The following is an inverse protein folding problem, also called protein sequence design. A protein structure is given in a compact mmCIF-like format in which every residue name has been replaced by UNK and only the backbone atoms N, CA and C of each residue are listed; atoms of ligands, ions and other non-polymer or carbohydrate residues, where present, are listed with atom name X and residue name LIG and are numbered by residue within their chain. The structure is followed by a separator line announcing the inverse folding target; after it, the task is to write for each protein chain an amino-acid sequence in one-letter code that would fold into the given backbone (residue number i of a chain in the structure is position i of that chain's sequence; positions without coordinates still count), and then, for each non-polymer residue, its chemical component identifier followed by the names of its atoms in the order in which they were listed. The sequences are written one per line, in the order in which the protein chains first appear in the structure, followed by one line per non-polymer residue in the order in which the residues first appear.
data_IF_311819807845
#
_entry.id   IF_311819807845
#
_cell.length_a   1.000
_cell.length_b   1.000
_cell.length_c   1.000
_cell.angle_alpha   90.00
_cell.angle_beta   90.00
_cell.angle_gamma   90.00
#
_symmetry.space_group_name_H-M   'P 1'
#
loop_
_entity.id
_entity.type
_entity.pdbx_description
1 polymer ?
#
# COMPACT_ATOMS: atom_id res chain seq x y z
N UNK A 1 37.30 9.17 16.50
CA UNK A 1 37.38 10.23 15.33
C UNK A 1 36.62 11.76 15.67
N UNK A 2 37.39 12.46 17.02
CA UNK A 2 36.55 13.60 17.28
C UNK A 2 38.07 14.77 17.77
N UNK A 3 38.91 14.42 17.37
CA UNK A 3 40.33 15.26 17.74
C UNK A 3 40.10 16.48 17.36
N UNK A 4 39.60 17.59 16.23
CA UNK A 4 39.98 18.63 15.36
C UNK A 4 38.77 19.17 15.15
N UNK A 5 37.45 19.43 16.00
CA UNK A 5 36.44 20.18 15.99
C UNK A 5 36.53 21.58 16.62
N UNK A 6 37.11 22.95 16.21
CA UNK A 6 36.43 24.16 16.23
C UNK A 6 35.42 24.04 17.39
N UNK A 7 35.66 25.25 18.77
CA UNK A 7 34.35 25.02 19.61
C UNK A 7 33.42 25.65 19.02
N UNK A 8 33.29 26.29 18.47
CA UNK A 8 32.14 27.20 16.94
C UNK A 8 31.36 25.61 16.54
N UNK A 9 32.57 25.06 16.05
CA UNK A 9 31.64 23.52 15.67
C UNK A 9 30.98 22.69 15.89
N UNK A 10 31.23 22.63 17.52
CA UNK A 10 31.20 21.66 18.34
C UNK A 10 29.61 22.43 18.64
N UNK A 11 29.36 23.46 19.12
CA UNK A 11 28.58 23.88 19.46
C UNK A 11 27.15 23.23 17.97
N UNK A 12 27.80 24.22 16.90
CA UNK A 12 26.39 23.96 15.87
C UNK A 12 26.19 22.57 15.52
N UNK A 13 26.66 21.78 15.65
CA UNK A 13 26.74 20.24 15.75
C UNK A 13 25.89 19.83 17.11
N UNK A 14 26.25 20.21 18.18
CA UNK A 14 25.21 20.35 19.24
C UNK A 14 23.57 20.61 19.36
N UNK A 15 23.81 21.74 18.75
CA UNK A 15 22.03 22.27 18.34
C UNK A 15 21.65 21.33 16.84
N UNK A 16 22.45 21.67 16.19
CA UNK A 16 21.97 20.56 14.99
C UNK A 16 21.42 19.23 15.73
N UNK A 17 22.09 18.62 16.64
CA UNK A 17 21.90 16.93 16.77
C UNK A 17 20.63 17.32 18.16
N UNK A 18 20.53 18.42 18.54
CA UNK A 18 19.62 18.69 19.20
C UNK A 18 18.29 18.90 18.50
N UNK A 19 18.27 19.42 17.72
CA UNK A 19 17.11 19.75 16.44
C UNK A 19 17.01 18.62 16.17
N UNK A 20 17.48 17.74 15.80
CA UNK A 20 17.36 16.61 15.13
C UNK A 20 16.43 15.60 15.73
N UNK A 21 16.82 15.47 17.29
CA UNK A 21 16.03 14.51 18.17
C UNK A 21 14.99 15.72 18.30
N UNK A 22 15.23 16.51 18.48
CA UNK A 22 13.92 17.40 18.97
C UNK A 22 12.64 16.91 17.86
N UNK A 23 12.78 16.99 16.54
CA UNK A 23 11.90 16.55 15.36
C UNK A 23 11.67 14.97 15.24
N UNK A 24 12.47 14.08 15.74
CA UNK A 24 11.88 13.18 15.41
C UNK A 24 11.04 12.51 17.32
N UNK A 25 11.34 13.26 18.03
CA UNK A 25 10.51 13.04 19.34
C UNK A 25 8.99 13.93 19.27
N UNK A 26 9.27 14.76 18.66
CA UNK A 26 7.82 15.27 18.15
C UNK A 26 6.98 14.59 17.43
N UNK A 27 7.28 13.78 16.34
CA UNK A 27 6.76 13.00 15.10
C UNK A 27 6.81 11.58 16.28
N UNK A 28 7.42 11.37 16.95
CA UNK A 28 7.10 9.89 17.23
C UNK A 28 5.54 10.42 18.41
N UNK A 29 6.31 11.54 19.29
CA UNK A 29 4.73 11.98 20.47
C UNK A 29 3.50 12.02 19.77
N UNK A 30 3.72 12.89 18.53
CA UNK A 30 2.53 12.82 17.62
C UNK A 30 1.57 11.68 17.14
N UNK A 31 2.50 10.71 16.69
CA UNK A 31 2.02 9.74 15.96
C UNK A 31 1.77 8.44 17.47
N UNK A 32 2.32 8.87 17.99
CA UNK A 32 2.08 7.89 19.77
C UNK A 32 0.54 8.51 20.09
N UNK A 33 0.52 9.75 20.05
CA UNK A 33 -0.97 10.46 20.44
C UNK A 33 -2.07 9.91 19.73
N UNK A 34 -2.15 10.34 18.23
CA UNK A 34 -2.59 10.06 17.43
C UNK A 34 -3.45 8.75 17.35
N UNK A 35 -2.72 7.63 17.51
CA UNK A 35 -2.61 6.05 17.65
C UNK A 35 -3.87 6.07 19.16
N UNK A 36 -3.25 6.31 19.73
CA UNK A 36 -3.65 6.00 21.53
C UNK A 36 -4.97 6.71 21.65
N UNK A 37 -5.37 8.74 20.97
CA UNK A 37 -6.64 8.91 20.87
C UNK A 37 -7.50 7.84 20.20
N UNK A 38 -7.20 7.38 19.03
CA UNK A 38 -8.12 6.90 18.26
C UNK A 38 -8.54 5.56 18.59
N UNK A 39 -7.48 4.64 19.30
CA UNK A 39 -8.11 3.53 20.42
C UNK A 39 -9.06 3.92 21.58
N UNK A 40 -8.50 4.94 22.49
CA UNK A 40 -9.06 4.93 23.38
C UNK A 40 -10.55 5.80 22.84
N UNK A 41 -10.89 6.23 21.95
CA UNK A 41 -12.24 6.98 21.15
C UNK A 41 -12.67 5.39 20.69
N UNK A 42 -12.16 4.78 19.45
CA UNK A 42 -12.86 3.83 19.03
C UNK A 42 -12.98 2.04 19.84
N UNK A 43 -12.27 1.87 20.66
CA UNK A 43 -12.41 0.96 21.54
C UNK A 43 -13.76 0.34 22.52
N UNK A 44 -14.29 2.04 23.17
CA UNK A 44 -15.38 1.51 23.67
C UNK A 44 -16.50 1.09 22.78
N UNK A 45 -16.62 1.30 21.76
CA UNK A 45 -17.92 1.36 20.53
C UNK A 45 -17.71 -0.04 20.01
N UNK A 46 -16.75 -0.65 20.05
CA UNK A 46 -16.31 -2.07 19.30
C UNK A 46 -17.09 -2.99 19.96
N UNK A 47 -18.14 -3.63 19.30
CA UNK A 47 -18.82 -4.41 20.21
C UNK A 47 -19.03 -5.93 19.31
N UNK A 48 -18.78 -6.93 19.54
CA UNK A 48 -19.03 -8.11 18.39
C UNK A 48 -19.82 -8.27 17.62
N UNK A 49 -21.14 -8.20 18.36
CA UNK A 49 -21.97 -7.67 17.01
C UNK A 49 -21.77 -6.64 15.61
N UNK A 50 -21.02 -5.67 16.09
CA UNK A 50 -20.69 -4.71 14.70
C UNK A 50 -19.41 -5.92 13.51
N UNK A 51 -18.77 -6.53 14.73
CA UNK A 51 -17.70 -6.94 13.75
C UNK A 51 -17.95 -8.21 12.75
N UNK A 52 -19.50 -8.96 13.26
CA UNK A 52 -19.86 -9.72 12.74
C UNK A 52 -20.98 -10.08 12.34
N UNK A 53 -21.65 -8.83 12.24
CA UNK A 53 -23.12 -8.75 11.56
C UNK A 53 -23.16 -8.22 10.32
N UNK A 54 -24.05 -8.06 9.23
CA UNK A 54 -24.37 -7.26 8.46
C UNK A 54 -25.54 -5.53 9.26
N UNK A 55 -25.38 -4.31 8.84
CA UNK A 55 -25.92 -3.45 8.44
C UNK A 55 -27.50 -4.10 8.24
N UNK A 56 -28.24 -3.47 9.36
CA UNK A 56 -29.59 -3.85 9.48
C UNK A 56 -30.49 -2.28 9.69
N UNK A 57 -30.97 -1.57 9.03
CA UNK A 57 -31.44 -0.27 9.24
C UNK A 57 -33.14 -0.77 9.85
N UNK A 58 -33.74 -2.02 9.62
CA UNK A 58 -34.73 -2.63 10.41
C UNK A 58 -34.52 -2.64 11.71
N UNK A 59 -34.02 -3.28 12.23
CA UNK A 59 -33.21 -3.84 13.39
C UNK A 59 -32.36 -2.68 14.08
N UNK A 60 -31.69 -1.74 13.26
CA UNK A 60 -31.38 -0.50 13.97
C UNK A 60 -29.78 -1.01 14.42
N UNK A 61 -29.01 -1.80 13.66
CA UNK A 61 -27.89 -2.40 13.94
C UNK A 61 -26.59 -2.49 13.20
N UNK A 62 -25.68 -1.52 13.83
CA UNK A 62 -24.11 -1.48 12.59
C UNK A 62 -23.84 -2.38 12.85
N UNK A 63 -23.16 -3.14 11.60
CA UNK A 63 -22.26 -4.69 11.30
C UNK A 63 -21.62 -3.97 10.19
N UNK A 64 -20.50 -4.18 10.27
CA UNK A 64 -19.07 -3.88 9.21
C UNK A 64 -18.46 -4.25 8.46
N UNK A 65 -19.18 -5.89 8.79
CA UNK A 65 -18.62 -7.22 8.06
C UNK A 65 -17.98 -6.80 6.65
N UNK A 66 -19.20 -6.71 5.99
CA UNK A 66 -19.25 -6.86 4.49
C UNK A 66 -18.09 -5.44 4.40
N UNK A 67 -17.73 -4.44 4.96
CA UNK A 67 -16.51 -3.48 5.12
C UNK A 67 -15.15 -4.13 5.00
N UNK A 68 -15.39 -5.06 6.36
CA UNK A 68 -13.75 -6.02 6.32
C UNK A 68 -13.87 -6.89 5.48
N UNK A 69 -14.72 -7.58 4.73
CA UNK A 69 -14.64 -8.63 3.92
C UNK A 69 -14.28 -7.95 2.27
N UNK A 70 -15.02 -6.60 2.01
CA UNK A 70 -14.84 -5.75 0.94
C UNK A 70 -13.15 -5.41 0.88
N UNK A 71 -12.71 -4.63 1.98
CA UNK A 71 -11.26 -4.44 2.40
C UNK A 71 -10.60 -5.40 1.97
N UNK A 72 -10.27 -6.61 2.41
CA UNK A 72 -9.98 -7.61 2.01
C UNK A 72 -9.48 -7.80 1.02
N UNK A 73 -10.68 -8.20 0.16
CA UNK A 73 -10.81 -8.46 -1.68
C UNK A 73 -10.37 -7.57 -1.93
N UNK A 74 -10.23 -6.51 -2.21
CA UNK A 74 -9.53 -5.04 -3.35
C UNK A 74 -8.21 -4.99 -2.67
N UNK A 75 -7.69 -5.63 -1.35
CA UNK A 75 -6.41 -5.67 -1.15
C UNK A 75 -5.42 -6.58 -1.62
N UNK A 76 -6.23 -8.02 -1.76
CA UNK A 76 -5.87 -9.30 -2.50
C UNK A 76 -5.69 -8.62 -3.87
N UNK A 77 -6.76 -8.49 -4.27
CA UNK A 77 -7.26 -8.30 -6.30
C UNK A 77 -5.97 -7.11 -6.30
N UNK A 78 -5.91 -6.39 -5.48
CA UNK A 78 -4.88 -5.22 -6.07
C UNK A 78 -3.71 -5.44 -6.05
N UNK A 79 -3.39 -6.12 -5.11
CA UNK A 79 -1.72 -6.69 -4.74
C UNK A 79 -1.35 -7.95 -6.10
N UNK A 80 -2.70 -8.69 -6.57
CA UNK A 80 -2.37 -10.14 -7.20
C UNK A 80 -2.04 -10.09 -8.96
N UNK A 81 -2.17 -8.01 -8.99
CA UNK A 81 -2.56 -7.45 -10.17
C UNK A 81 -1.22 -6.73 -9.99
N UNK A 82 -0.90 -5.85 -9.41
CA UNK A 82 0.02 -4.53 -9.06
C UNK A 82 1.49 -5.19 -9.31
N UNK A 83 1.71 -6.44 -7.91
CA UNK A 83 2.97 -7.11 -8.18
C UNK A 83 3.37 -7.06 -9.26
N UNK A 84 2.95 -8.55 -10.07
CA UNK A 84 3.22 -8.71 -10.85
C UNK A 84 3.68 -8.06 -12.12
N UNK A 85 2.87 -6.94 -12.20
CA UNK A 85 3.17 -5.74 -13.01
C UNK A 85 4.14 -5.22 -12.89
N UNK A 86 4.10 -4.57 -11.75
CA UNK A 86 4.95 -3.42 -10.96
C UNK A 86 6.48 -4.08 -11.15
N UNK A 87 6.74 -5.08 -10.39
CA UNK A 87 7.65 -6.20 -10.61
C UNK A 87 8.43 -6.55 -12.40
N UNK A 88 7.70 -6.50 -13.18
CA UNK A 88 7.86 -7.15 -14.20
C UNK A 88 8.28 -5.95 -14.94
N UNK A 89 7.46 -4.72 -14.88
CA UNK A 89 7.82 -2.99 -15.12
C UNK A 89 9.29 -3.05 -15.03
N UNK A 90 9.72 -3.10 -13.69
CA UNK A 90 10.87 -2.86 -12.88
C UNK A 90 11.92 -3.65 -13.64
N UNK A 91 12.23 -4.92 -13.93
CA UNK A 91 13.14 -5.73 -13.92
C UNK A 91 12.92 -5.68 -15.55
N UNK A 92 12.13 -5.17 -16.61
CA UNK A 92 12.27 -4.91 -17.55
C UNK A 92 13.07 -3.27 -17.83
N UNK A 93 12.91 -2.22 -17.14
CA UNK A 93 13.52 -0.85 -17.27
C UNK A 93 14.77 -0.86 -16.24
N UNK A 94 15.27 -2.19 -15.41
CA UNK A 94 16.67 -2.05 -14.97
C UNK A 94 17.55 -3.20 -15.59
N UNK A 95 16.88 -4.21 -16.16
CA UNK A 95 17.85 -5.29 -16.91
C UNK A 95 17.47 -5.02 -18.51
N UNK A 96 16.68 -4.71 -19.11
CA UNK A 96 16.79 -5.12 -20.22
C UNK A 96 16.16 -4.05 -21.31
N UNK A 97 16.17 -2.74 -20.71
CA UNK A 97 15.90 -1.37 -21.70
C UNK A 97 17.52 -0.74 -22.10
N UNK A 98 17.71 -1.41 -23.15
CA UNK A 98 18.11 -0.52 -24.20
C UNK A 98 18.59 0.62 -24.80
N UNK A 99 17.16 1.20 -24.80
CA UNK A 99 16.94 2.37 -25.24
C UNK A 99 16.56 3.02 -23.97
N UNK A 100 17.55 4.02 -23.34
CA UNK A 100 17.50 4.81 -22.34
C UNK A 100 16.98 5.94 -22.19
N UNK A 101 16.70 6.45 -23.53
CA UNK A 101 15.14 7.52 -23.50
C UNK A 101 14.17 6.82 -23.24
N UNK A 102 13.79 5.96 -23.37
CA UNK A 102 12.02 5.59 -23.37
C UNK A 102 12.26 4.87 -22.00
N UNK A 103 13.25 4.13 -21.47
CA UNK A 103 13.39 3.88 -19.73
C UNK A 103 13.25 5.41 -18.97
N UNK A 104 13.71 6.12 -19.28
CA UNK A 104 13.67 7.62 -18.94
C UNK A 104 12.24 7.91 -19.16
N UNK A 105 11.72 8.13 -20.08
CA UNK A 105 10.25 8.89 -19.97
C UNK A 105 8.92 7.77 -19.59
N UNK A 106 9.43 6.45 -19.21
CA UNK A 106 8.30 5.43 -18.38
C UNK A 106 8.81 5.99 -17.49
N UNK A 107 9.90 6.23 -16.84
CA UNK A 107 9.97 6.76 -15.34
C UNK A 107 9.25 8.20 -14.74
N UNK A 108 9.32 9.28 -15.64
CA UNK A 108 9.05 10.13 -15.58
C UNK A 108 7.40 10.06 -15.75
N UNK A 109 7.08 9.15 -16.58
CA UNK A 109 5.36 9.40 -16.44
C UNK A 109 5.04 8.57 -15.33
N UNK A 110 5.95 7.76 -14.79
CA UNK A 110 5.41 6.76 -13.64
C UNK A 110 5.47 7.98 -12.13
N UNK A 111 6.70 8.96 -12.05
CA UNK A 111 6.84 9.51 -11.33
C UNK A 111 5.63 10.91 -11.17
N UNK A 112 4.86 11.33 -12.46
CA UNK A 112 3.93 12.42 -12.78
C UNK A 112 2.67 11.80 -12.09
N UNK A 113 2.84 10.15 -12.74
CA UNK A 113 1.31 9.54 -12.05
C UNK A 113 1.40 9.29 -10.33
N UNK A 114 2.35 9.47 -9.72
CA UNK A 114 2.50 9.29 -8.43
C UNK A 114 2.31 10.58 -7.63
N UNK A 115 2.33 12.08 -8.11
CA UNK A 115 2.46 13.22 -7.67
C UNK A 115 0.34 13.62 -8.14
N UNK A 116 -0.01 12.54 -8.64
CA UNK A 116 -1.74 12.99 -8.95
C UNK A 116 -2.74 12.76 -7.65
N UNK A 117 -3.42 13.57 -6.93
CA UNK A 117 -4.58 13.30 -6.08
C UNK A 117 -5.24 12.23 -6.21
N UNK A 118 -5.36 11.36 -5.36
CA UNK A 118 -6.34 10.32 -5.43
C UNK A 118 -7.83 10.10 -5.98
N UNK A 119 -8.36 11.46 -5.37
CA UNK A 119 -9.90 11.92 -6.06
C UNK A 119 -9.93 11.93 -7.65
N UNK A 120 -8.59 12.58 -8.00
CA UNK A 120 -8.87 12.43 -10.04
C UNK A 120 -8.48 11.18 -9.96
N UNK A 121 -7.54 9.97 -9.48
CA UNK A 121 -7.46 8.58 -10.32
C UNK A 121 -9.21 7.60 -9.64
N UNK A 122 -9.93 8.69 -8.85
CA UNK A 122 -11.25 7.84 -8.78
C UNK A 122 -11.83 8.37 -9.86
N UNK A 123 -11.97 9.65 -10.47
CA UNK A 123 -12.76 10.17 -11.12
C UNK A 123 -12.54 9.93 -12.49
N UNK A 124 -10.98 9.60 -13.07
CA UNK A 124 -10.92 8.96 -14.63
C UNK A 124 -10.89 7.13 -13.89
N UNK A 125 -11.10 6.76 -12.96
CA UNK A 125 -11.21 5.28 -12.76
C UNK A 125 -12.63 5.07 -12.83
N UNK A 126 -13.58 6.24 -12.97
CA UNK A 126 -14.82 5.83 -12.86
C UNK A 126 -15.34 5.93 -14.38
N UNK A 127 -14.94 7.25 -14.59
CA UNK A 127 -15.17 6.97 -16.62
C UNK A 127 -14.43 6.06 -17.19
N UNK A 128 -13.62 5.35 -16.80
CA UNK A 128 -12.70 4.65 -17.70
C UNK A 128 -13.50 2.91 -17.09
N UNK A 129 -13.07 2.91 -16.24
CA UNK A 129 -13.53 1.20 -15.54
C UNK A 129 -15.13 1.25 -15.62
N UNK A 130 -15.84 2.18 -15.15
CA UNK A 130 -17.04 1.76 -14.73
C UNK A 130 -17.89 2.14 -16.20
N UNK A 131 -17.59 3.24 -16.88
CA UNK A 131 -18.37 4.04 -17.95
C UNK A 131 -18.31 3.40 -18.93
N UNK A 132 -16.59 3.56 -19.77
CA UNK A 132 -16.13 3.59 -21.06
C UNK A 132 -16.35 1.63 -21.30
N UNK A 133 -15.68 0.74 -19.89
CA UNK A 133 -15.35 -0.77 -19.59
C UNK A 133 -16.62 -1.07 -19.50
N UNK A 134 -17.54 -0.45 -19.10
CA UNK A 134 -18.77 -1.11 -18.70
C UNK A 134 -18.84 -1.98 -17.36
N UNK A 135 -17.69 -1.63 -16.77
CA UNK A 135 -17.85 -2.99 -15.47
C UNK A 135 -18.84 -2.27 -14.12
N UNK A 136 -19.68 -0.98 -14.61
CA UNK A 136 -20.25 -0.62 -13.74
C UNK A 136 -19.49 -0.26 -11.91
N UNK A 137 -20.03 0.38 -11.54
CA UNK A 137 -19.04 0.83 -9.75
C UNK A 137 -19.22 -0.80 -9.20
N UNK A 138 -18.01 -0.88 -9.06
CA UNK A 138 -17.44 -2.68 -8.72
C UNK A 138 -16.31 -2.38 -7.79
N UNK A 139 -15.80 -3.61 -6.50
CA UNK A 139 -14.67 -3.73 -6.34
C UNK A 139 -13.82 -3.69 -7.44
N UNK A 140 -13.77 -4.83 -8.37
CA UNK A 140 -13.17 -4.73 -9.50
C UNK A 140 -12.72 -3.64 -10.46
N UNK A 141 -13.53 -2.29 -10.42
CA UNK A 141 -13.23 -1.29 -11.16
C UNK A 141 -12.45 -0.27 -9.77
N UNK A 142 -12.77 -0.41 -8.77
CA UNK A 142 -11.87 0.28 -7.38
C UNK A 142 -10.21 -0.91 -7.38
N UNK A 143 -10.21 -1.93 -7.32
CA UNK A 143 -8.88 -2.06 -7.22
C UNK A 143 -8.24 -2.10 -8.42
N UNK A 144 -8.58 -2.18 -10.14
CA UNK A 144 -7.74 -1.53 -11.42
C UNK A 144 -7.46 -0.18 -11.40
N UNK A 145 -8.37 0.68 -10.34
CA UNK A 145 -7.61 2.37 -10.02
C UNK A 145 -6.95 2.50 -9.13
N UNK A 146 -6.93 1.57 -8.49
CA UNK A 146 -5.98 1.59 -7.13
C UNK A 146 -4.50 0.58 -7.96
N UNK A 147 -4.61 -0.31 -8.98
CA UNK A 147 -3.59 -0.73 -9.43
C UNK A 147 -2.33 0.51 -9.87
N UNK A 148 -3.53 1.23 -10.83
CA UNK A 148 -2.79 2.55 -11.80
C UNK A 148 -1.95 3.24 -10.23
N UNK A 149 -2.69 2.93 -9.46
CA UNK A 149 -2.07 4.05 -8.89
C UNK A 149 -1.27 4.07 -7.48
N UNK A 150 -0.95 2.22 -7.45
CA UNK A 150 -0.23 1.89 -6.41
C UNK A 150 1.35 1.26 -7.39
N UNK A 151 1.30 1.31 -8.61
CA UNK A 151 2.00 0.85 -9.99
C UNK A 151 3.35 1.83 -9.45
N UNK A 152 3.56 3.04 -9.80
CA UNK A 152 4.56 3.91 -9.66
C UNK A 152 5.25 2.79 -8.76
N UNK A 153 4.75 3.10 -7.20
CA UNK A 153 5.48 2.97 -6.21
C UNK A 153 6.16 1.74 -6.26
N UNK A 154 5.55 0.42 -6.21
CA UNK A 154 5.77 -0.72 -6.76
C UNK A 154 6.89 -1.09 -7.94
N UNK A 155 6.69 -0.63 -8.80
CA UNK A 155 7.66 -0.26 -9.51
C UNK A 155 9.05 0.30 -9.38
N UNK A 156 9.44 1.37 -8.64
CA UNK A 156 10.11 2.13 -8.05
C UNK A 156 10.95 1.56 -6.75
N UNK A 157 10.01 1.40 -5.94
CA UNK A 157 10.94 0.01 -5.04
C UNK A 157 11.43 -0.95 -4.95
N UNK A 158 10.94 -1.76 -6.45
CA UNK A 158 11.56 -2.68 -7.31
C UNK A 158 12.64 -2.51 -8.26
N UNK A 159 12.62 -1.27 -8.62
CA UNK A 159 13.86 -0.96 -9.06
C UNK A 159 15.12 -0.58 -8.50
N UNK A 160 14.88 0.25 -7.53
CA UNK A 160 15.92 0.45 -6.40
C UNK A 160 16.57 -0.52 -5.76
N UNK A 161 16.04 -1.39 -5.61
CA UNK A 161 16.28 -2.92 -4.73
C UNK A 161 17.16 -3.68 -5.78
N UNK A 162 16.50 -3.71 -6.99
CA UNK A 162 17.32 -4.30 -8.53
C UNK A 162 18.92 -3.75 -8.70
N UNK A 163 18.65 -2.39 -8.27
CA UNK A 163 20.23 -1.67 -8.41
C UNK A 163 21.20 -1.85 -7.17
N UNK A 164 20.67 -2.63 -5.85
CA UNK A 164 21.52 -2.89 -5.01
C UNK A 164 22.00 -4.07 -5.27
N UNK A 165 21.86 -5.22 -6.05
CA UNK A 165 22.64 -6.31 -6.17
C UNK A 165 24.03 -6.04 -6.68
N UNK A 166 24.90 -6.71 -6.35
CA UNK A 166 26.15 -6.16 -6.79
C UNK A 166 26.49 -6.66 -7.97
N UNK A 167 26.85 -6.17 -9.06
CA UNK A 167 27.40 -6.38 -10.31
C UNK A 167 28.15 -7.33 -10.56
N UNK A 168 29.35 -7.96 -9.19
CA UNK A 168 30.18 -9.02 -9.39
C UNK A 168 29.43 -10.52 -9.50
N UNK A 169 28.10 -10.52 -8.70
CA UNK A 169 26.90 -11.76 -8.88
C UNK A 169 26.37 -11.77 -10.01
N UNK A 170 26.48 -10.71 -11.27
CA UNK A 170 25.95 -10.81 -12.50
C UNK A 170 26.48 -11.15 -13.16
N UNK A 171 28.30 -10.56 -12.86
CA UNK A 171 29.26 -11.36 -13.79
C UNK A 171 29.56 -13.01 -13.67
N UNK A 172 29.79 -12.77 -12.52
CA UNK A 172 29.78 -14.60 -11.86
C UNK A 172 28.70 -15.25 -12.28
N UNK A 173 27.96 -14.88 -12.68
CA UNK A 173 26.74 -16.08 -12.97
C UNK A 173 26.99 -15.97 -14.73
N UNK A 174 26.79 -14.76 -14.95
CA UNK A 174 27.53 -15.08 -16.74
C UNK A 174 28.54 -15.59 -16.94
N UNK A 175 29.61 -15.11 -16.29
CA UNK A 175 31.16 -16.21 -16.24
C UNK A 175 30.55 -17.64 -16.59
N UNK A 176 29.93 -18.22 -15.47
CA UNK A 176 29.85 -19.98 -15.54
C UNK A 176 28.48 -20.38 -17.16
N UNK A 177 27.91 -19.04 -17.66
CA UNK A 177 27.68 -19.44 -19.00
C UNK A 177 26.25 -19.51 -18.70
N UNK A 178 25.53 -19.02 -17.77
CA UNK A 178 24.19 -18.68 -17.36
C UNK A 178 23.65 -17.27 -18.22
N UNK A 179 22.36 -17.77 -19.09
CA UNK A 179 21.49 -16.93 -19.96
C UNK A 179 21.27 -15.55 -18.95
N UNK A 180 20.86 -14.53 -19.46
CA UNK A 180 20.37 -13.54 -18.89
C UNK A 180 19.25 -13.68 -17.78
N UNK A 181 18.37 -14.59 -18.59
CA UNK A 181 16.45 -14.42 -18.00
C UNK A 181 16.88 -15.46 -16.92
N UNK A 182 18.11 -16.26 -16.76
CA UNK A 182 18.40 -17.11 -15.42
C UNK A 182 19.43 -16.20 -14.68
N UNK A 183 20.07 -15.38 -14.83
CA UNK A 183 20.80 -14.09 -13.83
C UNK A 183 19.61 -13.62 -13.22
N UNK A 184 18.66 -12.75 -13.79
CA UNK A 184 18.05 -12.18 -13.22
C UNK A 184 17.27 -13.44 -12.25
N UNK A 185 16.49 -14.28 -12.87
CA UNK A 185 15.84 -14.91 -11.83
C UNK A 185 16.76 -16.11 -10.49
N UNK A 186 17.42 -16.47 -10.57
CA UNK A 186 18.20 -16.89 -9.79
C UNK A 186 19.38 -15.72 -8.74
N UNK A 187 19.78 -14.82 -9.28
CA UNK A 187 20.25 -13.91 -8.67
C UNK A 187 19.73 -12.90 -8.58
N UNK A 188 19.19 -11.72 -9.24
CA UNK A 188 18.99 -10.79 -8.95
C UNK A 188 17.85 -10.56 -8.42
N UNK A 189 16.76 -11.28 -8.65
CA UNK A 189 15.20 -11.17 -8.26
C UNK A 189 15.35 -11.72 -7.02
N UNK A 190 16.06 -12.60 -6.01
CA UNK A 190 16.10 -13.39 -4.70
C UNK A 190 17.41 -12.28 -4.25
N UNK A 191 18.09 -11.32 -4.69
CA UNK A 191 19.07 -10.74 -4.04
C UNK A 191 18.47 -9.00 -4.33
N UNK A 192 17.00 -9.50 -4.22
CA UNK A 192 16.07 -7.78 -4.00
C UNK A 192 14.62 -7.99 -3.72
N UNK A 193 14.56 -8.87 -3.18
CA UNK A 193 13.11 -9.79 -2.14
C UNK A 193 12.90 -8.45 -1.21
N UNK A 194 14.13 -7.72 -0.38
CA UNK A 194 13.73 -7.14 0.26
C UNK A 194 12.83 -5.76 -0.20
N UNK A 195 13.63 -5.33 -0.98
CA UNK A 195 13.20 -3.79 -1.65
C UNK A 195 11.63 -4.45 -2.46
N UNK A 196 11.33 -5.73 -3.06
CA UNK A 196 9.67 -5.64 -3.19
C UNK A 196 8.85 -6.05 -2.14
N UNK A 197 9.11 -6.84 -1.37
CA UNK A 197 8.88 -6.90 -0.01
C UNK A 197 8.16 -5.90 0.66
N UNK A 198 9.06 -4.50 0.87
CA UNK A 198 9.18 -3.32 1.02
C UNK A 198 8.14 -2.17 0.05
N UNK A 199 7.82 -2.53 -1.23
CA UNK A 199 6.78 -1.91 -1.78
C UNK A 199 5.61 -2.91 -1.74
N UNK A 200 5.30 -4.07 -1.65
CA UNK A 200 3.90 -4.73 -0.94
C UNK A 200 3.62 -3.99 -0.10
N UNK A 201 4.37 -3.80 0.99
CA UNK A 201 3.97 -3.38 2.55
C UNK A 201 3.04 -1.60 2.47
N UNK A 202 4.18 -0.87 1.77
CA UNK A 202 3.92 0.21 1.18
C UNK A 202 2.67 0.73 0.65
N UNK A 203 2.23 -0.22 -0.47
CA UNK A 203 1.24 -0.61 -1.53
C UNK A 203 0.21 -0.98 -0.50
N UNK A 204 -0.31 -1.75 0.24
CA UNK A 204 -1.01 -2.10 1.03
C UNK A 204 -1.30 -1.38 2.31
N UNK A 205 -0.45 -0.52 2.53
CA UNK A 205 -0.50 0.71 3.65
C UNK A 205 -1.70 1.71 2.70
N UNK A 206 -1.13 1.96 1.81
CA UNK A 206 -2.02 2.77 0.62
C UNK A 206 -3.32 2.78 0.24
N UNK A 207 -3.21 1.14 -0.06
CA UNK A 207 -4.76 0.75 -0.35
C UNK A 207 -5.79 0.88 0.78
N UNK A 208 -5.14 0.36 1.79
CA UNK A 208 -5.99 0.22 3.09
C UNK A 208 -6.58 1.59 3.84
N UNK A 209 -5.74 2.79 3.22
CA UNK A 209 -6.05 4.20 3.63
C UNK A 209 -6.59 4.70 2.65
N UNK A 210 -6.90 4.35 1.35
CA UNK A 210 -7.85 4.69 0.04
C UNK A 210 -9.29 4.98 0.53
N UNK A 211 -9.76 6.35 0.14
CA UNK A 211 -11.33 6.34 0.51
C UNK A 211 -11.85 7.16 -0.84
N UNK A 212 -11.09 7.63 -1.05
CA UNK A 212 -11.65 9.16 -2.29
C UNK A 212 -11.71 8.05 -3.74
N UNK A 213 -10.63 7.52 -4.19
CA UNK A 213 -10.71 7.18 -5.50
C UNK A 213 -11.99 5.60 -5.32
N UNK A 214 -11.90 4.89 -3.81
CA UNK A 214 -12.92 4.58 -4.26
C UNK A 214 -14.24 4.56 -4.25
N UNK A 215 -14.46 5.78 -3.27
CA UNK A 215 -16.11 6.01 -3.10
C UNK A 215 -16.50 6.33 -4.70
N UNK A 216 -15.84 6.92 -5.86
CA UNK A 216 -16.38 6.42 -7.28
C UNK A 216 -16.40 5.24 -8.15
N UNK A 217 -15.60 4.40 -7.65
CA UNK A 217 -15.22 3.57 -8.23
C UNK A 217 -15.65 1.71 -7.89
N UNK A 218 -15.59 1.71 -6.35
CA UNK A 218 -15.91 0.53 -5.85
C UNK A 218 -17.68 0.89 -5.05
N UNK A 219 -17.40 2.28 -4.83
CA UNK A 219 -19.17 2.46 -4.18
C UNK A 219 -18.86 2.56 -2.31
N UNK A 220 -20.17 2.37 -2.45
CA UNK A 220 -20.38 2.29 -0.72
C UNK A 220 -21.49 1.17 -0.05
N UNK A 221 -21.52 0.49 -1.33
CA UNK A 221 -22.60 -0.38 -0.50
C UNK A 221 -22.13 -1.56 0.46
N UNK A 222 -22.70 -1.39 1.46
CA UNK A 222 -22.44 -2.19 2.51
C UNK A 222 -23.57 -3.56 2.60
N UNK A 223 -23.11 -4.05 1.19
CA UNK A 223 -24.02 -5.80 0.82
C UNK A 223 -22.79 -6.43 1.60
N UNK A 224 -23.27 -8.05 2.15
CA UNK A 224 -22.07 -9.20 1.73
C UNK A 224 -22.45 -9.84 0.95
N UNK A 225 -21.37 -10.09 0.08
CA UNK A 225 -21.50 -11.04 -1.17
C UNK A 225 -20.53 -12.13 -0.59
N UNK A 226 -20.40 -13.30 -1.40
CA UNK A 226 -18.95 -14.43 -1.72
C UNK A 226 -18.28 -13.72 -2.69
N UNK A 227 -16.96 -14.26 -2.65
CA UNK A 227 -15.90 -13.24 -3.21
C UNK A 227 -15.84 -13.45 -4.53
N UNK A 228 -16.14 -13.92 -5.63
CA UNK A 228 -16.57 -13.51 -7.14
C UNK A 228 -17.55 -12.67 -7.41
N UNK A 229 -18.61 -12.93 -6.21
CA UNK A 229 -19.73 -12.25 -6.74
C UNK A 229 -19.61 -10.77 -6.14
N UNK A 230 -18.79 -10.57 -5.18
CA UNK A 230 -18.27 -9.05 -4.15
C UNK A 230 -17.81 -8.19 -5.25
N UNK A 231 -16.58 -9.04 -6.03
CA UNK A 231 -16.23 -8.12 -6.91
C UNK A 231 -16.51 -7.41 -8.27
N UNK A 232 -17.60 -8.31 -8.28
CA UNK A 232 -18.10 -7.62 -9.23
C UNK A 232 -19.90 -6.86 -9.32
N UNK A 233 -20.16 -6.68 -7.65
CA UNK A 233 -20.76 -5.75 -7.15
C UNK A 233 -20.09 -4.69 -6.50
N UNK A 234 -21.51 -3.47 -6.32
CA UNK A 234 -20.54 -2.51 -5.66
C UNK A 234 -20.99 -2.99 -3.84
N UNK A 235 -19.29 -1.99 -3.67
CA UNK A 235 -18.83 -2.76 -2.32
C UNK A 235 -18.28 -1.58 -1.15
N UNK A 236 -18.68 -0.86 0.05
CA UNK A 236 -17.81 -0.01 0.58
C UNK A 236 -16.38 -0.51 1.13
N UNK A 237 -15.25 -0.48 1.62
CA UNK A 237 -14.42 -0.40 2.20
C UNK A 237 -14.88 0.04 3.67
N UNK A 238 -13.35 -0.57 4.72
CA UNK A 238 -13.66 -0.30 5.87
C UNK A 238 -13.25 1.85 5.71
N UNK A 239 -12.90 2.27 5.30
CA UNK A 239 -12.21 3.30 4.86
C UNK A 239 -13.01 4.27 4.48
N UNK A 240 -14.08 3.82 3.10
CA UNK A 240 -14.90 4.17 2.84
C UNK A 240 -16.36 4.81 3.70
N UNK A 241 -16.01 3.31 4.29
CA UNK A 241 -17.36 3.39 5.63
C UNK A 241 -17.29 4.31 6.81
N UNK A 242 -15.96 4.44 7.09
CA UNK A 242 -15.47 5.35 8.09
C UNK A 242 -15.86 6.81 7.83
N UNK A 243 -15.78 7.20 6.15
CA UNK A 243 -15.58 8.33 5.82
C UNK A 243 -17.49 8.64 5.62
N UNK A 244 -18.08 7.66 5.10
CA UNK A 244 -19.48 7.75 5.40
C UNK A 244 -20.50 8.01 6.74
N UNK A 245 -19.96 7.21 8.07
CA UNK A 245 -20.26 7.36 9.42
C UNK A 245 -19.97 8.45 9.92
N UNK A 246 -18.85 9.09 9.70
CA UNK A 246 -18.26 10.00 9.74
C UNK A 246 -18.90 11.85 9.59
N UNK A 247 -18.98 11.11 8.67
CA UNK A 247 -19.16 12.67 7.30
C UNK A 247 -20.80 12.77 7.44
N UNK A 248 -21.31 11.75 6.77
CA UNK A 248 -22.25 12.02 5.95
C UNK A 248 -23.84 11.77 7.43
N UNK A 249 -23.39 10.53 8.05
CA UNK A 249 -24.57 9.94 9.17
C UNK A 249 -24.00 10.84 10.63
N UNK A 250 -22.58 11.19 10.87
CA UNK A 250 -22.10 12.27 12.09
C UNK A 250 -21.75 10.90 13.24
N UNK A 251 -21.65 9.75 12.84
CA UNK A 251 -21.96 8.54 14.30
C UNK A 251 -20.29 8.39 14.33
N UNK A 252 -19.68 9.71 15.00
CA UNK A 252 -18.45 9.77 15.16
C UNK A 252 -17.86 8.63 16.13
N UNK A 253 -19.01 8.04 17.03
CA UNK A 253 -18.27 6.62 17.58
C UNK A 253 -18.04 5.73 16.89
N UNK A 254 -19.23 5.07 15.96
CA UNK A 254 -18.69 4.36 14.72
C UNK A 254 -17.73 4.51 13.89
N UNK A 255 -17.00 5.90 13.74
CA UNK A 255 -16.47 6.22 12.63
C UNK A 255 -14.59 5.75 13.16
N UNK A 256 -14.73 6.09 14.38
CA UNK A 256 -13.54 6.10 15.64
C UNK A 256 -13.33 4.43 15.87
N UNK A 257 -14.31 3.37 15.96
CA UNK A 257 -14.31 1.70 16.25
C UNK A 257 -13.75 1.46 14.54
N UNK A 258 -13.96 1.76 13.85
CA UNK A 258 -13.62 1.43 12.18
C UNK A 258 -12.17 1.80 11.92
N UNK A 259 -12.02 2.92 12.45
CA UNK A 259 -10.51 3.44 12.65
C UNK A 259 -9.69 2.75 13.46
N UNK A 260 -10.19 2.05 14.46
CA UNK A 260 -9.86 1.23 15.16
C UNK A 260 -9.03 0.04 14.67
N UNK A 261 -10.31 -0.38 13.90
CA UNK A 261 -10.26 -1.97 13.42
C UNK A 261 -9.16 -1.81 12.24
N UNK A 262 -9.36 -0.41 11.40
CA UNK A 262 -8.30 -0.71 9.94
C UNK A 262 -7.26 -0.38 10.10
N UNK A 263 -6.47 0.07 11.65
CA UNK A 263 -5.66 0.62 12.29
C UNK A 263 -4.86 -1.27 12.85
N UNK A 264 -5.74 -1.42 13.51
CA UNK A 264 -4.97 -3.56 13.90
C UNK A 264 -5.03 -4.14 12.37
N UNK A 265 -5.95 -4.43 11.34
CA UNK A 265 -6.20 -4.73 9.81
C UNK A 265 -4.92 -4.37 9.55
N UNK A 266 -4.39 -3.33 9.44
CA UNK A 266 -3.02 -2.64 9.04
C UNK A 266 -1.73 -3.55 9.26
N UNK A 267 -1.67 -3.56 10.87
CA UNK A 267 -0.92 -4.22 11.36
C UNK A 267 -0.65 -5.86 11.44
N UNK A 268 -1.77 -6.28 11.01
CA UNK A 268 -1.52 -7.68 10.74
C UNK A 268 -1.57 -7.37 9.62
N UNK A 269 -1.82 -7.15 8.34
CA UNK A 269 -1.42 -7.18 6.87
C UNK A 269 0.09 -6.62 6.74
N UNK A 270 0.65 -5.65 7.40
CA UNK A 270 1.95 -5.45 7.06
C UNK A 270 2.81 -6.38 7.72
N UNK A 271 2.84 -7.02 8.88
CA UNK A 271 3.29 -8.01 9.79
C UNK A 271 2.95 -9.73 8.85
N UNK A 272 2.57 -9.96 8.05
CA UNK A 272 2.05 -10.99 7.56
C UNK A 272 3.14 -10.93 6.22
N UNK A 273 2.73 -9.46 5.72
CA UNK A 273 3.60 -9.27 4.37
C UNK A 273 5.28 -9.37 4.74
N UNK A 274 5.65 -8.97 6.06
CA UNK A 274 6.72 -8.97 6.24
C UNK A 274 7.34 -10.14 6.57
N UNK A 275 6.25 -11.39 7.41
CA UNK A 275 6.79 -12.76 7.74
C UNK A 275 7.09 -13.52 6.07
N UNK A 276 5.97 -13.62 5.71
CA UNK A 276 6.39 -13.72 4.02
C UNK A 276 7.77 -13.40 2.85
N UNK A 277 8.22 -12.38 3.05
CA UNK A 277 9.23 -11.87 2.88
C UNK A 277 10.68 -12.72 3.72
N UNK A 278 10.76 -12.87 4.74
CA UNK A 278 11.64 -13.20 5.79
C UNK A 278 11.41 -14.86 5.37
N UNK A 279 10.52 -15.61 4.83
CA UNK A 279 10.39 -16.61 4.71
C UNK A 279 11.09 -16.76 3.42
N UNK A 280 10.94 -16.27 2.40
CA UNK A 280 11.05 -15.97 0.85
C UNK A 280 12.57 -16.23 1.53
N UNK A 281 13.71 -15.04 2.03
CA UNK A 281 14.87 -14.52 2.16
C UNK A 281 15.37 -15.64 2.65
N UNK A 282 14.82 -16.79 3.58
CA UNK A 282 15.18 -17.68 4.52
C UNK A 282 15.67 -19.26 3.35
N UNK A 283 14.37 -19.00 2.52
CA UNK A 283 14.40 -20.25 1.20
C UNK A 283 15.88 -19.98 0.52
N UNK A 284 16.57 -18.79 0.23
CA UNK A 284 17.47 -18.24 -1.28
C UNK A 284 18.65 -19.15 -0.21
N UNK A 285 18.83 -18.31 1.11
CA UNK A 285 20.18 -18.74 1.15
C UNK A 285 20.51 -20.11 2.30
N UNK A 286 19.77 -20.98 1.17
CA UNK A 286 20.27 -22.23 1.30
C UNK A 286 20.41 -22.95 -0.12
#
# INVERSE_FOLDING_TARGET
MNHDMTPKRRFYNGCMRALMYLSAGLVAALTIFLIAYVLIRGVPDLSWQMLTTKPSYLSGTIGILPDILNTVYIVILTLVIVLPVGVGAAVYLTEYAKNRRLAGLIEYAAETLSGIPSIIYGLVGMLVFCELFGMKTSLTAGALTLCIMNLPTVMRTTQESLKTVPQSLREGAFGLGAGKWRVIYTVVLPGSVDGIVSGCILSVGRILGESAALLFTAGFAHTLYGFFEGLQNPGATLTVALYVYAKEQGEFGVAFAIAAILMVLALVINFAAGLVGKRLKRREGR
#
